data_IF_508633910412
#
_entry.id   IF_508633910412
#
_cell.length_a   1.000
_cell.length_b   1.000
_cell.length_c   1.000
_cell.angle_alpha   90.00
_cell.angle_beta   90.00
_cell.angle_gamma   90.00
#
_symmetry.space_group_name_H-M   'P 1'
#
loop_
_entity.id
_entity.type
_entity.pdbx_description
1 polymer ?
#
# COMPACT_ATOMS: atom_id res chain seq x y z
N UNK A 1 -3.55 -7.89 -1.51
CA UNK A 1 -3.73 -7.96 -0.19
C UNK A 1 -2.31 -7.22 0.50
N UNK A 2 -2.61 -7.37 1.57
CA UNK A 2 -1.19 -6.69 2.71
C UNK A 2 -0.56 -7.26 3.75
N UNK A 3 0.18 -7.79 4.67
CA UNK A 3 0.86 -7.55 5.23
C UNK A 3 1.05 -6.50 5.96
N UNK A 4 1.09 -6.22 7.46
CA UNK A 4 1.26 -5.21 8.23
C UNK A 4 2.39 -5.64 8.99
N UNK A 5 3.37 -4.53 9.55
CA UNK A 5 4.49 -4.77 10.30
C UNK A 5 4.10 -5.78 11.70
N UNK A 6 2.99 -5.68 12.96
CA UNK A 6 2.62 -5.69 13.24
C UNK A 6 2.44 -7.48 13.24
N UNK A 7 2.38 -7.84 12.05
CA UNK A 7 2.36 -9.89 11.91
C UNK A 7 3.78 -10.46 12.51
N UNK A 8 4.75 -9.62 12.62
CA UNK A 8 5.68 -10.36 13.06
C UNK A 8 5.84 -10.93 14.88
N UNK A 9 4.62 -10.16 15.58
CA UNK A 9 4.44 -10.98 16.53
C UNK A 9 4.06 -12.54 16.12
N UNK A 10 3.28 -12.82 15.42
CA UNK A 10 2.91 -14.56 15.20
C UNK A 10 3.90 -15.08 14.57
N UNK A 11 5.05 -14.69 13.73
CA UNK A 11 5.95 -15.63 13.35
C UNK A 11 7.64 -15.32 14.53
N UNK A 12 7.55 -14.33 14.64
CA UNK A 12 9.07 -14.22 15.92
C UNK A 12 8.43 -13.87 17.11
N UNK A 13 9.25 -14.28 18.57
CA UNK A 13 8.90 -14.02 19.76
C UNK A 13 9.40 -12.73 20.34
N UNK A 14 8.69 -11.27 19.78
CA UNK A 14 8.96 -10.16 19.95
C UNK A 14 7.51 -9.80 20.13
N UNK A 15 7.86 -9.16 22.01
CA UNK A 15 6.87 -7.94 22.47
C UNK A 15 6.78 -7.07 21.23
N UNK A 16 5.63 -7.00 20.59
CA UNK A 16 4.89 -5.50 20.23
C UNK A 16 4.11 -4.46 21.17
N UNK A 17 5.28 -3.33 21.28
CA UNK A 17 3.87 -3.02 22.35
C UNK A 17 2.68 -1.56 21.57
N UNK A 18 1.85 -2.57 21.72
CA UNK A 18 0.41 -1.70 21.10
C UNK A 18 0.39 -0.32 21.59
N UNK A 19 0.72 0.42 21.14
CA UNK A 19 -0.04 2.00 21.06
C UNK A 19 -1.61 2.19 21.24
N UNK A 20 -2.45 2.08 22.14
CA UNK A 20 -4.08 2.57 21.37
C UNK A 20 -4.12 3.45 21.29
N UNK A 21 -3.32 4.76 21.42
CA UNK A 21 -3.12 6.01 20.78
C UNK A 21 -3.26 6.01 19.24
N UNK A 22 -2.51 5.17 18.69
CA UNK A 22 -2.02 5.05 17.36
C UNK A 22 -2.71 4.08 16.47
N UNK A 23 -3.61 3.27 17.18
CA UNK A 23 -4.03 2.27 16.35
C UNK A 23 -5.13 2.33 15.25
N UNK A 24 -5.08 1.91 13.98
CA UNK A 24 -6.11 2.14 12.61
C UNK A 24 -6.73 0.97 13.13
N UNK A 25 -8.11 0.92 12.17
CA UNK A 25 -9.18 -0.23 12.14
C UNK A 25 -8.39 -1.29 11.09
N UNK A 26 -7.15 -0.85 10.70
CA UNK A 26 -6.89 -1.84 9.57
C UNK A 26 -6.05 -3.35 10.71
N UNK A 27 -6.70 -4.26 10.09
CA UNK A 27 -5.95 -5.78 9.84
C UNK A 27 -4.81 -5.96 9.73
N UNK A 28 -4.07 -6.98 10.70
CA UNK A 28 -2.89 -6.75 10.43
C UNK A 28 -2.44 -8.06 9.16
N UNK A 29 -3.31 -8.00 8.43
CA UNK A 29 -3.41 -9.15 7.29
C UNK A 29 -4.35 -9.12 6.44
N UNK A 30 -4.23 -9.03 5.26
CA UNK A 30 -5.69 -8.79 4.10
C UNK A 30 -5.52 -9.32 3.18
N UNK A 31 -5.87 -10.48 2.23
CA UNK A 31 -5.22 -11.09 1.03
C UNK A 31 -7.13 -11.09 0.55
N UNK A 32 -7.00 -10.78 -0.79
CA UNK A 32 -8.39 -11.00 -0.92
C UNK A 32 -8.21 -11.84 -2.99
N UNK A 33 -8.64 -12.63 -3.38
CA UNK A 33 -9.23 -13.44 -4.11
C UNK A 33 -10.29 -12.54 -4.90
N UNK A 34 -9.37 -12.03 -5.96
CA UNK A 34 -10.01 -11.76 -7.31
C UNK A 34 -10.71 -12.44 -8.36
N UNK A 35 -12.24 -12.44 -8.82
CA UNK A 35 -13.20 -13.12 -9.62
C UNK A 35 -12.16 -12.26 -10.81
N UNK A 36 -12.43 -10.82 -11.01
CA UNK A 36 -11.98 -10.53 -12.34
C UNK A 36 -10.49 -9.76 -11.82
N UNK A 37 -9.45 -9.69 -13.19
CA UNK A 37 -8.35 -9.20 -13.20
C UNK A 37 -8.06 -8.71 -14.33
N UNK A 38 -7.97 -7.67 -14.30
CA UNK A 38 -7.52 -6.39 -15.61
C UNK A 38 -5.54 -6.29 -15.49
N UNK A 39 -5.25 -7.14 -16.62
CA UNK A 39 -3.90 -7.01 -16.87
C UNK A 39 -3.52 -6.03 -18.28
N UNK A 40 -2.53 -4.61 -17.67
CA UNK A 40 -1.81 -4.07 -18.66
C UNK A 40 -0.87 -4.91 -19.27
N UNK A 41 -0.41 -4.76 -20.03
CA UNK A 41 1.08 -4.69 -21.05
C UNK A 41 1.29 -4.01 -21.29
N UNK A 42 2.25 -2.93 -20.87
CA UNK A 42 2.55 -1.55 -21.34
C UNK A 42 3.32 -1.52 -23.18
N UNK A 43 4.28 -3.08 -22.96
CA UNK A 43 5.04 -2.87 -24.12
C UNK A 43 3.99 -3.38 -25.42
N UNK A 44 3.26 -4.25 -25.24
CA UNK A 44 2.68 -4.33 -26.35
C UNK A 44 0.92 -3.58 -26.54
N UNK A 45 0.91 -2.67 -25.44
CA UNK A 45 -0.14 -1.55 -25.73
C UNK A 45 -2.05 -2.67 -25.43
N UNK A 46 -1.40 -3.95 -25.08
CA UNK A 46 -2.43 -4.96 -24.75
C UNK A 46 -3.43 -4.96 -23.14
N UNK A 47 -4.01 -5.04 -23.50
CA UNK A 47 -5.22 -5.57 -21.93
C UNK A 47 -5.79 -6.72 -21.93
N UNK A 48 -5.52 -7.66 -21.06
CA UNK A 48 -5.84 -8.73 -20.84
C UNK A 48 -7.02 -8.97 -19.91
N UNK A 49 -8.26 -9.69 -20.01
CA UNK A 49 -9.14 -9.62 -18.78
C UNK A 49 -9.24 -11.04 -18.89
N UNK A 50 -8.97 -11.41 -17.47
CA UNK A 50 -8.39 -12.75 -17.12
C UNK A 50 -10.00 -12.77 -15.89
N UNK A 51 -10.75 -14.05 -15.82
CA UNK A 51 -12.06 -14.59 -14.93
C UNK A 51 -11.25 -15.76 -14.39
N UNK A 52 -12.07 -15.68 -13.30
CA UNK A 52 -11.80 -17.08 -12.42
C UNK A 52 -13.16 -17.67 -12.53
N UNK A 53 -13.60 -18.48 -12.98
CA UNK A 53 -14.77 -19.24 -12.89
C UNK A 53 -14.95 -20.24 -11.24
N UNK A 54 -16.10 -20.54 -10.61
CA UNK A 54 -16.32 -20.87 -9.20
C UNK A 54 -16.72 -21.64 -9.32
N UNK A 55 -17.08 -22.94 -8.89
CA UNK A 55 -18.03 -24.11 -9.10
C UNK A 55 -18.87 -24.00 -10.37
N UNK A 56 -20.12 -23.96 -10.60
CA UNK A 56 -20.70 -24.05 -11.78
C UNK A 56 -21.34 -22.31 -12.04
N UNK A 57 -20.41 -21.39 -11.62
CA UNK A 57 -20.99 -20.05 -12.16
C UNK A 57 -19.70 -19.48 -12.88
N UNK A 58 -20.21 -19.19 -14.26
CA UNK A 58 -18.81 -18.72 -15.13
C UNK A 58 -18.75 -16.97 -15.19
N UNK A 59 -17.90 -16.76 -14.85
CA UNK A 59 -17.29 -15.51 -14.78
C UNK A 59 -18.34 -14.74 -16.17
N UNK A 60 -18.94 -13.52 -15.64
CA UNK A 60 -19.85 -12.69 -17.09
C UNK A 60 -18.43 -11.30 -17.76
N UNK A 61 -17.16 -12.08 -18.74
CA UNK A 61 -16.21 -11.46 -19.12
C UNK A 61 -16.64 -10.08 -19.60
N UNK A 62 -17.95 -10.46 -20.18
CA UNK A 62 -18.63 -9.42 -21.21
C UNK A 62 -19.42 -8.39 -21.20
N UNK A 63 -19.94 -8.15 -19.44
CA UNK A 63 -20.48 -7.62 -18.82
C UNK A 63 -19.28 -6.54 -18.24
N UNK A 64 -18.20 -6.77 -17.86
CA UNK A 64 -17.07 -6.30 -17.37
C UNK A 64 -16.14 -5.55 -18.47
N UNK A 65 -16.31 -6.16 -19.72
CA UNK A 65 -15.57 -5.76 -20.84
C UNK A 65 -15.95 -4.62 -21.31
N UNK A 66 -17.79 -4.11 -21.19
CA UNK A 66 -18.72 -3.49 -21.89
C UNK A 66 -18.20 -2.29 -20.53
N UNK A 67 -18.79 -2.74 -19.31
CA UNK A 67 -17.95 -1.25 -18.47
C UNK A 67 -17.05 -0.77 -18.74
N UNK A 68 -15.74 -1.46 -19.13
CA UNK A 68 -14.32 -0.42 -19.47
C UNK A 68 -14.45 0.19 -20.53
N UNK A 69 -15.47 -0.75 -21.84
CA UNK A 69 -15.71 0.57 -23.15
C UNK A 69 -16.77 1.30 -22.64
N UNK A 70 -17.41 1.63 -21.82
CA UNK A 70 -18.86 2.60 -21.47
C UNK A 70 -18.12 3.84 -21.00
N UNK A 71 -17.02 4.40 -20.27
CA UNK A 71 -16.18 5.32 -19.93
C UNK A 71 -17.19 6.04 -18.78
N UNK A 72 -17.97 5.73 -18.88
CA UNK A 72 -19.39 6.47 -17.68
C UNK A 72 -18.49 6.45 -15.71
N UNK A 73 -17.76 7.25 -15.83
CA UNK A 73 -17.04 7.72 -14.39
C UNK A 73 -17.29 8.71 -14.29
N UNK A 74 -17.39 8.88 -12.63
CA UNK A 74 -17.60 9.96 -12.15
C UNK A 74 -15.67 10.81 -11.62
N UNK A 75 -14.99 11.66 -11.72
CA UNK A 75 -14.14 12.46 -10.94
C UNK A 75 -14.48 13.62 -10.06
N UNK A 76 -13.79 13.62 -8.81
CA UNK A 76 -14.07 14.27 -8.00
C UNK A 76 -12.88 14.73 -7.51
N UNK A 77 -12.81 16.42 -7.31
CA UNK A 77 -11.24 16.77 -6.87
C UNK A 77 -10.84 16.49 -5.85
N UNK A 78 -9.43 16.62 -4.93
CA UNK A 78 -9.26 16.36 -3.98
C UNK A 78 -8.86 17.51 -3.40
N UNK A 79 -9.57 17.72 -2.08
CA UNK A 79 -9.09 18.97 -1.09
C UNK A 79 -8.82 18.40 0.18
N UNK A 80 -7.47 18.93 0.73
CA UNK A 80 -7.03 18.70 1.88
C UNK A 80 -7.49 19.97 2.84
N UNK A 81 -8.50 19.22 4.58
CA UNK A 81 -8.89 20.01 5.04
C UNK A 81 -8.16 20.35 6.39
N UNK A 82 -8.25 21.92 6.59
CA UNK A 82 -7.30 22.19 7.94
C UNK A 82 -6.12 21.86 7.83
N UNK A 83 -5.43 22.00 8.80
CA UNK A 83 -3.69 21.34 9.08
C UNK A 83 -3.28 20.01 9.03
N UNK A 84 -2.17 20.10 8.53
CA UNK A 84 -1.57 18.82 8.91
C UNK A 84 -1.46 18.40 10.41
N UNK A 85 -1.64 17.44 11.36
CA UNK A 85 -0.85 17.10 12.87
C UNK A 85 0.23 15.60 12.35
N UNK A 86 0.83 16.03 13.69
CA UNK A 86 2.10 14.81 13.38
C UNK A 86 2.07 14.11 14.91
N UNK A 87 2.38 12.86 14.83
CA UNK A 87 2.85 12.14 16.07
C UNK A 87 3.62 12.49 16.93
N UNK A 88 5.06 13.26 16.16
CA UNK A 88 6.24 13.55 16.71
C UNK A 88 6.18 15.19 16.19
N UNK A 89 6.63 16.05 17.23
CA UNK A 89 7.59 17.21 16.47
C UNK A 89 8.56 16.98 15.53
N UNK A 90 9.19 18.06 15.03
CA UNK A 90 10.54 17.91 14.20
C UNK A 90 11.63 17.33 14.93
N UNK A 91 11.82 18.26 16.64
CA UNK A 91 13.20 17.95 17.17
C UNK A 91 12.60 16.30 17.93
N UNK A 92 12.11 16.42 18.43
CA UNK A 92 11.71 14.82 18.73
C UNK A 92 12.08 13.79 17.57
N UNK A 93 11.46 14.27 16.33
CA UNK A 93 12.19 12.96 14.77
C UNK A 93 13.61 13.25 15.17
N UNK A 94 14.18 14.45 14.62
CA UNK A 94 15.63 14.86 14.95
C UNK A 94 16.43 13.74 15.88
N UNK A 95 15.77 13.82 17.08
CA UNK A 95 16.46 13.21 18.32
C UNK A 95 16.38 11.04 17.96
N UNK A 96 14.97 11.21 17.88
CA UNK A 96 15.27 9.62 17.35
C UNK A 96 15.86 9.19 16.22
N UNK A 97 16.04 9.93 15.21
CA UNK A 97 17.30 9.89 14.24
C UNK A 97 18.39 9.84 14.79
N UNK A 98 18.92 10.36 15.32
CA UNK A 98 20.63 10.78 15.98
C UNK A 98 20.59 9.25 17.34
N UNK A 99 19.49 8.80 17.47
CA UNK A 99 19.64 7.80 18.80
C UNK A 99 20.12 6.74 17.88
N UNK A 100 19.19 6.25 16.53
CA UNK A 100 19.30 5.26 15.46
C UNK A 100 20.31 5.44 14.75
N UNK A 101 21.33 6.66 14.71
CA UNK A 101 22.53 6.63 14.46
C UNK A 101 23.29 6.05 15.28
N UNK A 102 23.48 6.57 16.41
CA UNK A 102 24.40 5.59 17.97
C UNK A 102 23.96 4.14 17.57
N UNK A 103 22.71 3.34 17.76
CA UNK A 103 22.67 2.25 17.68
C UNK A 103 23.59 1.78 16.26
N UNK A 104 23.30 2.10 14.65
CA UNK A 104 24.36 1.08 14.08
C UNK A 104 25.55 1.65 14.12
N UNK A 105 26.14 2.73 14.89
CA UNK A 105 27.79 2.79 14.91
C UNK A 105 27.95 1.72 15.57
N UNK A 106 27.44 1.93 16.89
CA UNK A 106 27.55 0.36 17.71
C UNK A 106 27.38 -1.15 17.15
N UNK A 107 26.94 -1.05 16.42
CA UNK A 107 26.80 -2.28 15.37
C UNK A 107 25.57 -2.99 16.01
N UNK A 108 24.37 -2.63 17.06
CA UNK A 108 23.21 -2.93 17.41
C UNK A 108 22.22 -3.59 16.16
N UNK A 109 22.20 -2.63 15.21
CA UNK A 109 21.79 -2.79 13.80
C UNK A 109 22.67 -2.26 12.82
N UNK A 110 22.57 -2.98 11.77
CA UNK A 110 22.92 -2.50 10.09
C UNK A 110 22.22 -1.82 9.47
N UNK A 111 20.96 -1.77 9.72
CA UNK A 111 20.11 -0.69 9.29
C UNK A 111 18.73 -0.45 10.42
N UNK A 112 18.24 0.86 10.13
CA UNK A 112 17.21 1.17 11.03
C UNK A 112 15.94 2.32 10.24
N UNK A 113 15.17 2.07 10.56
CA UNK A 113 13.89 3.28 9.86
C UNK A 113 13.31 3.96 10.80
N UNK A 114 14.09 5.20 10.81
CA UNK A 114 12.51 5.94 11.67
C UNK A 114 11.66 6.80 11.40
N UNK A 115 10.62 6.27 11.65
CA UNK A 115 9.05 5.97 11.02
C UNK A 115 8.23 7.58 12.13
N UNK A 116 7.54 8.36 11.21
CA UNK A 116 7.06 9.88 11.61
C UNK A 116 5.62 9.64 10.84
N UNK A 117 4.32 9.56 11.30
CA UNK A 117 3.35 9.68 11.11
C UNK A 117 2.76 11.31 10.71
N UNK A 118 1.84 11.63 9.78
CA UNK A 118 1.58 12.20 10.05
C UNK A 118 -0.08 12.19 9.45
N UNK A 119 -0.76 13.34 9.80
CA UNK A 119 -2.58 12.80 9.40
C UNK A 119 -2.70 14.18 8.90
N UNK A 120 -3.84 13.80 7.74
CA UNK A 120 -4.22 15.11 7.01
C UNK A 120 -5.86 14.73 6.63
N UNK A 121 -6.60 15.49 7.57
CA UNK A 121 -8.30 15.56 6.85
C UNK A 121 -8.30 15.78 5.32
N UNK A 122 -9.07 15.32 4.28
CA UNK A 122 -9.17 15.87 3.42
C UNK A 122 -10.96 15.61 2.84
N UNK A 123 -11.39 16.19 1.71
CA UNK A 123 -12.63 15.94 1.01
C UNK A 123 -12.20 15.74 -0.67
N UNK A 124 -13.21 14.98 -0.60
CA UNK A 124 -12.90 14.22 -2.40
C UNK A 124 -12.46 12.87 -2.97
N UNK A 125 -11.80 13.12 -3.81
CA UNK A 125 -11.30 11.80 -4.17
C UNK A 125 -9.94 11.21 -4.02
N UNK A 126 -9.84 10.26 -3.05
CA UNK A 126 -8.15 9.81 -2.53
C UNK A 126 -7.68 9.34 -3.59
N UNK A 127 -7.86 8.46 -4.58
CA UNK A 127 -7.40 7.99 -6.01
C UNK A 127 -6.98 9.22 -6.87
N UNK A 128 -7.01 10.51 -6.55
CA UNK A 128 -6.25 11.62 -7.49
C UNK A 128 -5.20 12.03 -5.89
N UNK A 129 -5.45 11.93 -4.83
CA UNK A 129 -4.07 11.83 -4.07
C UNK A 129 -2.91 11.07 -4.43
N UNK A 130 -3.30 9.74 -5.21
CA UNK A 130 -2.61 8.39 -5.68
C UNK A 130 -2.19 8.94 -6.66
N UNK A 131 -2.88 9.38 -7.78
CA UNK A 131 -2.51 10.04 -9.40
C UNK A 131 -1.12 11.10 -8.88
N UNK A 132 -1.59 12.01 -7.74
CA UNK A 132 -0.45 12.71 -7.46
C UNK A 132 0.65 12.30 -6.76
N UNK A 133 0.78 11.47 -6.17
CA UNK A 133 1.84 10.59 -5.75
C UNK A 133 2.29 9.85 -6.56
N UNK A 134 1.69 9.16 -7.24
CA UNK A 134 2.59 8.63 -8.74
C UNK A 134 3.61 9.41 -9.61
N UNK A 135 2.99 10.67 -9.82
CA UNK A 135 3.69 12.25 -10.56
C UNK A 135 4.91 11.96 -10.05
N UNK A 136 5.11 12.40 -8.76
CA UNK A 136 5.77 13.43 -7.87
C UNK A 136 7.16 12.24 -7.82
N UNK A 137 6.54 11.28 -7.10
CA UNK A 137 7.79 9.42 -7.06
C UNK A 137 6.91 8.77 -7.50
N UNK A 138 7.49 8.48 -9.06
CA UNK A 138 7.36 6.96 -9.85
C UNK A 138 8.42 6.25 -9.24
N UNK A 139 7.96 5.49 -8.85
CA UNK A 139 8.99 3.94 -8.62
C UNK A 139 8.39 2.62 -8.81
N UNK A 140 8.71 1.57 -9.06
CA UNK A 140 8.61 0.27 -9.68
C UNK A 140 7.34 -0.51 -9.42
N UNK A 141 7.29 0.04 -8.15
CA UNK A 141 5.81 -0.40 -7.07
C UNK A 141 4.95 0.84 -6.60
N UNK A 142 4.09 0.61 -7.54
CA UNK A 142 2.85 1.38 -7.40
C UNK A 142 1.58 0.72 -7.32
N UNK A 143 1.28 0.87 -5.81
CA UNK A 143 0.27 0.01 -5.56
C UNK A 143 -0.89 1.07 -4.84
N UNK A 144 -2.70 0.79 -4.92
CA UNK A 144 -3.53 1.02 -4.57
C UNK A 144 -4.95 0.45 -4.13
N UNK A 145 -4.52 0.01 -2.99
CA UNK A 145 -5.98 -0.99 -2.44
C UNK A 145 -7.09 0.03 -2.10
N UNK A 146 -7.97 -0.53 -2.73
CA UNK A 146 -9.28 -0.07 -2.19
C UNK A 146 -10.21 -1.70 -1.47
N UNK A 147 -9.89 -1.26 0.13
CA UNK A 147 -11.07 -2.03 1.06
C UNK A 147 -12.30 -1.67 1.68
N UNK A 148 -12.39 -1.21 1.04
CA UNK A 148 -14.21 -0.17 1.13
C UNK A 148 -13.90 0.90 2.45
N UNK A 149 -14.16 0.13 3.29
CA UNK A 149 -13.84 1.17 4.77
C UNK A 149 -12.74 1.85 5.28
N UNK A 150 -11.48 1.42 4.60
CA UNK A 150 -10.20 2.18 4.10
C UNK A 150 -8.99 1.73 3.11
N UNK A 151 -8.17 2.48 2.18
CA UNK A 151 -7.48 2.53 0.92
C UNK A 151 -5.98 2.42 1.74
N UNK A 152 -5.55 2.16 1.49
CA UNK A 152 -3.91 1.52 1.62
C UNK A 152 -3.10 2.05 -0.48
N UNK A 153 -2.70 2.90 -0.47
CA UNK A 153 -1.85 2.83 -1.26
C UNK A 153 -0.11 3.89 -1.26
N UNK A 154 0.90 3.78 -2.15
CA UNK A 154 1.86 3.71 -1.80
C UNK A 154 2.91 3.80 -3.25
N UNK A 155 3.99 4.40 -3.09
CA UNK A 155 5.11 4.28 -4.15
C UNK A 155 6.09 4.10 -3.76
N UNK A 156 6.74 2.50 -3.80
CA UNK A 156 7.80 1.82 -3.29
C UNK A 156 9.07 1.83 -4.45
N UNK A 157 9.86 1.86 -3.91
CA UNK A 157 11.61 1.54 -4.96
C UNK A 157 11.66 0.03 -4.71
N UNK A 158 11.33 -0.57 -3.67
CA UNK A 158 12.16 -1.90 -2.99
C UNK A 158 11.50 -2.93 -3.64
N UNK A 159 11.87 -4.54 -3.87
CA UNK A 159 11.74 -5.72 -3.78
C UNK A 159 11.92 -6.53 -2.64
N UNK A 160 10.22 -6.82 -1.68
CA UNK A 160 10.60 -7.52 -0.22
C UNK A 160 11.28 -8.95 -0.96
N UNK A 161 10.23 -9.83 -1.71
CA UNK A 161 10.18 -10.88 -2.37
C UNK A 161 9.57 -11.12 -3.73
N UNK A 162 9.83 -11.59 -4.82
CA UNK A 162 9.48 -12.30 -5.75
C UNK A 162 9.50 -13.64 -6.19
N UNK A 163 8.79 -14.07 -6.87
CA UNK A 163 8.44 -15.21 -7.04
C UNK A 163 8.20 -15.61 -8.71
N UNK A 164 8.79 -16.22 -9.42
CA UNK A 164 8.93 -16.45 -10.95
C UNK A 164 8.90 -17.90 -10.90
N UNK A 165 7.60 -18.74 -11.02
CA UNK A 165 8.15 -20.05 -11.15
C UNK A 165 8.26 -21.35 -10.26
N UNK A 166 9.68 -21.60 -9.93
CA UNK A 166 10.02 -22.18 -8.96
C UNK A 166 10.85 -21.44 -8.02
N UNK A 167 11.40 -20.48 -8.69
CA UNK A 167 12.39 -19.49 -8.16
C UNK A 167 11.59 -18.62 -6.77
N UNK A 168 12.51 -18.08 -5.82
CA UNK A 168 11.95 -16.79 -4.86
C UNK A 168 13.49 -15.59 -5.75
N UNK A 169 13.10 -14.80 -5.39
CA UNK A 169 14.50 -13.63 -5.75
C UNK A 169 14.30 -12.51 -4.46
N UNK A 170 15.24 -12.45 -3.40
CA UNK A 170 15.18 -11.05 -2.43
C UNK A 170 16.47 -10.59 -3.14
N UNK A 171 16.20 -8.78 -3.46
CA UNK A 171 17.52 -8.04 -3.66
C UNK A 171 17.90 -7.41 -2.33
#
# INVERSE_FOLDING_TARGET
GFTSFNVIRYTDDIEIKDSTASRNDAPDLLYILYRYIIVFKGFRHEMELVALDRDNEHADIERIANRINNNNFRTYDFHAVGGTTSTLTDEQHRENIRQGIKHCRRGDVFQIVMSRRFEQRYTGDDFNLYRALRSVNPSPYLFYFDFGSFRIFGSSPETHCRIEGNNAYID
#
